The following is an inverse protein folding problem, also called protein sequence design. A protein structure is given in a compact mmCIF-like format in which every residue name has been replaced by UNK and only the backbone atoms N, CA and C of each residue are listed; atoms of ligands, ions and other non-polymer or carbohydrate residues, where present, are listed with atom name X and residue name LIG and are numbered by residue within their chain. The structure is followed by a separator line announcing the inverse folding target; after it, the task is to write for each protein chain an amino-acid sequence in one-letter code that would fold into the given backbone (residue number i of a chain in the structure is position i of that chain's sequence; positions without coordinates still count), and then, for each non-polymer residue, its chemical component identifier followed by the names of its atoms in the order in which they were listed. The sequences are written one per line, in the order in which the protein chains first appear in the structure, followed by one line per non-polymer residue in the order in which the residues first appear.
data_IF_225908560106
#
_entry.id   IF_225908560106
#
_cell.length_a   1.000
_cell.length_b   1.000
_cell.length_c   1.000
_cell.angle_alpha   90.00
_cell.angle_beta   90.00
_cell.angle_gamma   90.00
#
_symmetry.space_group_name_H-M   'P 1'
#
loop_
_entity.id
_entity.type
_entity.pdbx_description
1 polymer ?
#
# COMPACT_ATOMS: atom_id res chain seq x y z
N UNK A 1 -12.20 -30.97 -40.66
CA UNK A 1 -11.81 -28.96 -40.76
C UNK A 1 -12.92 -28.80 -39.62
N UNK A 2 -12.63 -28.59 -38.21
CA UNK A 2 -13.73 -28.22 -37.36
C UNK A 2 -11.79 -27.71 -36.25
N UNK A 3 -11.01 -27.93 -36.06
CA UNK A 3 -10.11 -27.57 -34.58
C UNK A 3 -9.09 -26.67 -35.32
N UNK A 4 -9.64 -25.77 -36.28
CA UNK A 4 -8.76 -24.25 -36.40
C UNK A 4 -9.77 -23.23 -35.78
N UNK A 5 -11.13 -23.39 -35.72
CA UNK A 5 -11.86 -22.27 -35.09
C UNK A 5 -11.79 -21.77 -33.82
N UNK A 6 -11.41 -23.13 -33.00
CA UNK A 6 -11.29 -23.11 -31.49
C UNK A 6 -10.50 -22.09 -31.05
N UNK A 7 -8.68 -22.11 -31.77
CA UNK A 7 -7.56 -21.66 -31.19
C UNK A 7 -7.77 -20.18 -32.03
N UNK A 8 -8.28 -19.88 -32.66
CA UNK A 8 -8.66 -18.63 -33.59
C UNK A 8 -9.42 -17.83 -31.93
N UNK A 9 -10.51 -18.06 -31.81
CA UNK A 9 -11.37 -17.52 -30.34
C UNK A 9 -10.60 -17.27 -29.33
N UNK A 10 -9.55 -18.09 -28.87
CA UNK A 10 -8.98 -18.40 -27.93
C UNK A 10 -8.12 -17.19 -27.94
N UNK A 11 -7.07 -17.23 -28.88
CA UNK A 11 -6.33 -16.28 -29.17
C UNK A 11 -6.71 -14.46 -29.28
N UNK A 12 -7.93 -14.35 -29.42
CA UNK A 12 -8.62 -13.25 -30.00
C UNK A 12 -9.20 -12.69 -28.47
N UNK A 13 -9.55 -13.81 -27.46
CA UNK A 13 -9.76 -13.38 -26.06
C UNK A 13 -9.15 -13.38 -25.32
N UNK A 14 -8.02 -13.82 -25.67
CA UNK A 14 -6.67 -13.19 -24.95
C UNK A 14 -6.31 -11.83 -24.90
N UNK A 15 -6.25 -11.52 -26.28
CA UNK A 15 -5.75 -10.64 -26.59
C UNK A 15 -6.61 -9.28 -26.75
N UNK A 16 -7.97 -8.90 -26.71
CA UNK A 16 -9.02 -8.46 -26.12
C UNK A 16 -8.97 -8.03 -24.68
N UNK A 17 -8.71 -9.38 -24.22
CA UNK A 17 -8.27 -9.20 -22.52
C UNK A 17 -7.10 -8.22 -22.02
N UNK A 18 -5.41 -8.54 -22.45
CA UNK A 18 -4.82 -7.97 -22.25
C UNK A 18 -4.68 -6.19 -23.16
N UNK A 19 -5.66 -6.04 -23.89
CA UNK A 19 -5.56 -4.61 -24.38
C UNK A 19 -6.96 -3.54 -23.44
N UNK A 20 -7.61 -4.12 -22.88
CA UNK A 20 -8.95 -3.85 -21.18
C UNK A 20 -7.68 -3.63 -20.69
N UNK A 21 -6.54 -4.27 -19.93
CA UNK A 21 -6.12 -4.25 -18.88
C UNK A 21 -5.00 -3.17 -19.62
N UNK A 22 -4.52 -3.13 -20.64
CA UNK A 22 -3.74 -2.01 -20.96
C UNK A 22 -4.48 -0.63 -21.05
N UNK A 23 -5.62 -0.33 -20.96
CA UNK A 23 -6.63 0.76 -21.16
C UNK A 23 -7.08 1.23 -20.07
N UNK A 24 -6.13 0.72 -18.47
CA UNK A 24 -7.36 0.90 -17.42
C UNK A 24 -6.36 2.13 -16.38
N UNK A 25 -7.48 3.31 -16.42
CA UNK A 25 -6.44 4.59 -16.12
C UNK A 25 -6.08 4.10 -14.61
N UNK A 26 -5.33 4.97 -14.10
CA UNK A 26 -4.86 4.58 -12.82
C UNK A 26 -5.84 4.88 -11.82
N UNK A 27 -5.72 4.20 -10.49
CA UNK A 27 -6.75 4.78 -9.61
C UNK A 27 -6.43 5.68 -8.21
N UNK A 28 -6.88 6.55 -8.09
CA UNK A 28 -6.54 7.64 -6.83
C UNK A 28 -7.08 7.58 -5.58
N UNK A 29 -6.52 7.34 -4.70
CA UNK A 29 -6.82 6.65 -2.96
C UNK A 29 -6.56 7.96 -2.27
N UNK A 30 -7.23 7.92 -1.16
CA UNK A 30 -6.92 8.70 0.23
C UNK A 30 -6.45 7.88 1.09
N UNK A 31 -5.61 8.14 1.76
CA UNK A 31 -5.36 7.78 3.16
C UNK A 31 -5.81 9.12 4.22
N UNK A 32 -7.15 7.99 4.67
CA UNK A 32 -8.10 8.74 5.71
C UNK A 32 -8.42 7.97 6.78
N UNK A 33 -8.97 8.37 7.84
CA UNK A 33 -9.64 7.96 8.98
C UNK A 33 -11.37 7.54 8.24
N UNK A 34 -11.66 6.74 9.16
CA UNK A 34 -13.31 6.05 8.93
C UNK A 34 -14.02 6.81 9.40
N UNK A 35 -13.57 7.99 10.05
CA UNK A 35 -14.54 9.52 9.92
C UNK A 35 -14.84 10.19 9.38
N UNK A 36 -14.11 9.89 7.96
CA UNK A 36 -14.01 11.41 6.93
C UNK A 36 -14.38 10.66 5.61
N UNK A 37 -14.90 9.14 5.58
CA UNK A 37 -15.36 8.62 4.43
C UNK A 37 -16.54 9.05 3.32
N UNK A 38 -17.34 10.13 3.75
CA UNK A 38 -18.25 10.77 3.09
C UNK A 38 -17.39 12.32 2.43
N UNK A 39 -16.55 12.69 3.01
CA UNK A 39 -15.90 13.77 2.75
C UNK A 39 -15.05 13.36 1.64
N UNK A 40 -14.01 12.62 1.68
CA UNK A 40 -13.55 11.60 0.75
C UNK A 40 -14.24 10.76 -0.34
N UNK A 41 -15.23 10.37 -0.31
CA UNK A 41 -16.43 10.36 -1.82
C UNK A 41 -16.69 11.73 -2.30
N UNK A 42 -17.00 12.70 -1.30
CA UNK A 42 -16.88 14.04 -2.47
C UNK A 42 -15.71 14.82 -2.66
N UNK A 43 -14.88 14.64 -1.94
CA UNK A 43 -14.02 15.07 -3.05
C UNK A 43 -13.11 14.35 -4.34
N UNK A 44 -13.82 13.23 -4.73
CA UNK A 44 -13.03 12.54 -6.30
C UNK A 44 -12.72 11.72 -6.46
N UNK A 45 -11.80 10.76 -4.99
CA UNK A 45 -11.38 9.94 -4.99
C UNK A 45 -11.87 9.06 -5.35
N UNK A 46 -10.99 8.03 -6.42
CA UNK A 46 -11.96 6.87 -6.62
C UNK A 46 -11.70 5.50 -5.97
N UNK A 47 -11.40 5.57 -4.53
CA UNK A 47 -11.12 4.95 -3.41
C UNK A 47 -10.30 5.56 -1.96
N UNK A 48 -10.76 4.92 -1.31
CA UNK A 48 -10.33 4.93 0.57
C UNK A 48 -9.37 4.17 0.98
N UNK A 49 -8.17 4.55 1.57
CA UNK A 49 -7.56 3.77 2.47
C UNK A 49 -7.76 4.09 3.70
N UNK A 50 -7.94 3.07 4.53
CA UNK A 50 -8.26 2.77 5.74
C UNK A 50 -7.24 2.69 6.81
N UNK A 51 -6.85 2.93 8.24
CA UNK A 51 -6.09 2.56 8.98
C UNK A 51 -6.02 1.36 9.48
N UNK A 52 -5.89 0.04 9.29
CA UNK A 52 -5.69 -1.43 9.57
C UNK A 52 -6.06 -1.08 11.27
N UNK A 53 -5.16 -0.34 11.75
CA UNK A 53 -4.98 -0.57 13.86
C UNK A 53 -6.24 -0.01 14.06
N UNK A 54 -7.11 0.94 13.35
CA UNK A 54 -8.11 1.79 13.98
C UNK A 54 -9.02 0.24 13.52
N UNK A 55 -9.25 -0.13 12.32
CA UNK A 55 -10.48 -1.65 12.16
C UNK A 55 -9.97 -2.52 13.11
N UNK A 56 -9.02 -2.94 13.00
CA UNK A 56 -8.56 -4.19 14.01
C UNK A 56 -9.07 -3.88 15.62
N UNK A 57 -8.86 -2.67 15.60
CA UNK A 57 -8.77 -1.86 17.65
C UNK A 57 -10.42 -1.96 17.57
N UNK A 58 -11.20 -1.92 17.13
CA UNK A 58 -12.88 -1.73 17.13
C UNK A 58 -12.94 -2.75 17.86
N UNK A 59 -14.21 -2.62 18.89
CA UNK A 59 -15.28 -3.46 19.16
C UNK A 59 -16.18 -3.77 18.30
N UNK A 60 -16.30 -5.24 18.76
CA UNK A 60 -17.08 -5.97 17.57
C UNK A 60 -18.72 -5.14 17.22
N UNK A 61 -19.26 -4.09 18.28
CA UNK A 61 -20.49 -3.56 17.53
C UNK A 61 -20.11 -2.67 16.67
N UNK A 62 -18.98 -1.89 17.28
CA UNK A 62 -18.54 -0.97 16.71
C UNK A 62 -18.17 -0.97 14.96
N UNK A 63 -16.98 -2.25 14.93
CA UNK A 63 -16.77 -2.98 13.65
C UNK A 63 -18.06 -3.52 12.61
N UNK A 64 -19.10 -3.61 13.52
CA UNK A 64 -20.60 -4.27 12.40
C UNK A 64 -20.89 -2.79 11.98
N UNK A 65 -21.12 -1.63 13.02
CA UNK A 65 -21.23 -0.36 12.39
C UNK A 65 -20.61 0.47 11.22
N UNK A 66 -19.17 0.16 11.51
CA UNK A 66 -18.35 0.51 10.37
C UNK A 66 -18.44 -0.09 9.03
N UNK A 67 -18.79 -1.11 9.57
CA UNK A 67 -18.98 -2.17 7.89
C UNK A 67 -20.25 -1.75 7.25
N UNK A 68 -21.45 -1.45 8.08
CA UNK A 68 -22.19 -0.93 7.19
C UNK A 68 -22.25 0.58 6.54
N UNK A 69 -21.84 1.38 7.66
CA UNK A 69 -21.74 2.53 7.15
C UNK A 69 -20.45 2.97 5.90
N UNK A 70 -19.32 1.72 5.52
CA UNK A 70 -18.19 1.98 4.64
C UNK A 70 -19.52 1.20 3.79
N UNK A 71 -20.36 0.18 3.31
CA UNK A 71 -21.17 -0.39 2.38
C UNK A 71 -22.58 0.80 2.37
N UNK A 72 -22.90 1.65 3.18
CA UNK A 72 -23.63 2.61 2.47
C UNK A 72 -23.33 3.87 2.18
N UNK A 73 -21.98 4.58 2.30
CA UNK A 73 -21.62 5.23 1.23
C UNK A 73 -21.03 4.69 0.55
N UNK A 74 -20.10 3.84 0.21
CA UNK A 74 -20.26 3.05 -1.37
C UNK A 74 -18.54 3.49 -1.82
N UNK A 75 -18.05 4.23 -0.95
CA UNK A 75 -16.67 4.16 -1.26
C UNK A 75 -15.85 2.91 -1.38
N UNK A 76 -15.22 2.64 -2.46
CA UNK A 76 -14.49 1.23 -2.10
C UNK A 76 -13.45 1.39 -1.74
N UNK A 77 -13.16 0.15 -0.56
CA UNK A 77 -11.73 0.53 0.03
C UNK A 77 -10.74 -0.99 0.13
N UNK A 78 -9.81 -0.76 -1.34
CA UNK A 78 -9.25 -1.64 -1.43
C UNK A 78 -7.89 -1.97 -0.69
N UNK A 79 -7.57 -0.96 0.05
CA UNK A 79 -6.30 -1.27 0.82
C UNK A 79 -6.20 -0.57 2.12
N UNK A 80 -5.47 -1.00 2.83
CA UNK A 80 -5.15 -0.21 4.00
C UNK A 80 -4.23 0.12 4.52
N UNK A 81 -3.74 1.36 5.43
CA UNK A 81 -2.47 1.11 6.09
C UNK A 81 -2.36 1.44 7.35
N UNK A 82 -1.37 1.41 7.96
CA UNK A 82 -0.82 1.51 9.56
C UNK A 82 -1.04 -0.16 10.15
N UNK A 83 -0.52 -0.95 9.45
CA UNK A 83 -0.79 -2.62 9.91
C UNK A 83 -0.88 -2.96 11.13
N UNK A 84 0.69 -2.52 11.97
CA UNK A 84 0.52 -2.98 13.68
C UNK A 84 0.95 -1.69 14.15
N UNK A 85 0.04 -1.72 15.34
CA UNK A 85 -0.12 -0.74 16.67
C UNK A 85 1.94 -0.66 16.89
N UNK A 86 2.11 0.39 17.22
CA UNK A 86 3.37 0.25 17.69
C UNK A 86 3.96 -0.84 18.45
N UNK A 87 2.80 -0.92 19.89
CA UNK A 87 3.31 -1.74 20.57
C UNK A 87 3.53 -3.08 20.36
N UNK A 88 3.04 -3.82 19.19
CA UNK A 88 3.42 -5.15 18.73
C UNK A 88 4.18 -5.29 18.27
N UNK A 89 5.55 -5.56 19.17
CA UNK A 89 6.73 -5.23 18.30
C UNK A 89 6.73 -6.59 17.64
N UNK A 90 7.63 -6.44 16.26
CA UNK A 90 8.42 -7.46 15.25
C UNK A 90 9.68 -7.65 15.24
N UNK A 91 10.35 -7.05 15.75
CA UNK A 91 11.81 -6.89 16.42
C UNK A 91 12.29 -6.15 17.61
N UNK A 92 13.24 -7.29 17.59
CA UNK A 92 13.89 -7.43 19.02
C UNK A 92 14.19 -8.22 19.88
N UNK A 93 14.57 -8.05 21.68
CA UNK A 93 14.42 -9.68 22.57
C UNK A 93 13.22 -9.71 22.83
N UNK A 94 11.84 -9.14 22.46
CA UNK A 94 10.76 -8.99 23.59
C UNK A 94 9.56 -9.26 22.50
N UNK A 95 9.83 -10.38 21.31
CA UNK A 95 8.70 -10.15 20.35
C UNK A 95 7.95 -11.19 20.90
N UNK A 96 6.53 -11.14 20.60
CA UNK A 96 5.62 -12.38 21.29
C UNK A 96 4.81 -12.64 19.94
N UNK A 97 5.22 -14.04 19.40
CA UNK A 97 4.78 -14.48 18.36
C UNK A 97 3.22 -14.76 18.50
N UNK A 98 3.01 -15.12 19.40
CA UNK A 98 1.93 -15.70 19.98
C UNK A 98 0.64 -14.46 19.19
N UNK A 99 1.03 -13.72 20.24
CA UNK A 99 0.32 -12.23 20.35
C UNK A 99 0.31 -11.59 18.80
N UNK A 100 1.41 -11.42 18.02
CA UNK A 100 2.04 -11.59 16.81
C UNK A 100 0.47 -11.60 15.56
N UNK A 101 -0.04 -12.98 16.07
CA UNK A 101 -0.21 -13.90 14.80
C UNK A 101 -2.18 -13.98 15.40
N UNK A 102 -2.46 -13.32 16.91
CA UNK A 102 -3.62 -13.28 16.94
C UNK A 102 -4.20 -12.24 16.41
N UNK A 103 -3.32 -10.91 16.96
CA UNK A 103 -3.37 -9.83 15.90
C UNK A 103 -3.83 -9.99 14.48
N UNK A 104 -2.37 -10.52 13.76
CA UNK A 104 -2.69 -10.75 12.50
C UNK A 104 -4.39 -11.14 11.80
N UNK A 105 -4.10 -12.39 12.86
CA UNK A 105 -5.88 -12.67 11.90
C UNK A 105 -7.33 -12.08 12.54
N UNK A 106 -7.26 -11.55 13.48
CA UNK A 106 -8.54 -10.86 13.95
C UNK A 106 -8.17 -9.70 12.68
N UNK A 107 -7.44 -8.83 12.55
CA UNK A 107 -6.96 -7.50 11.85
C UNK A 107 -7.45 -8.25 9.73
N UNK A 108 -6.70 -8.95 9.40
CA UNK A 108 -7.12 -9.79 8.15
C UNK A 108 -8.51 -10.15 7.91
N UNK A 109 -9.66 -11.12 9.36
CA UNK A 109 -10.98 -11.18 9.22
C UNK A 109 -11.92 -10.57 9.09
N UNK A 110 -11.31 -8.84 10.02
CA UNK A 110 -12.19 -7.67 9.71
C UNK A 110 -12.10 -7.28 8.38
N UNK A 111 -10.22 -6.98 7.49
CA UNK A 111 -10.00 -6.40 6.59
C UNK A 111 -10.86 -6.79 5.03
N UNK A 112 -10.68 -8.60 4.94
CA UNK A 112 -11.69 -9.17 4.09
C UNK A 112 -12.98 -8.20 4.11
N UNK A 113 -13.71 -9.10 5.35
CA UNK A 113 -15.59 -8.40 5.70
C UNK A 113 -15.58 -6.81 4.30
N UNK A 114 -14.27 -5.95 4.90
CA UNK A 114 -14.21 -4.82 4.37
C UNK A 114 -14.35 -5.01 2.79
N UNK A 115 -13.53 -5.82 2.26
CA UNK A 115 -13.07 -6.21 0.82
C UNK A 115 -11.65 -5.94 0.24
N UNK A 116 -11.15 -5.34 1.27
CA UNK A 116 -9.02 -4.85 0.95
C UNK A 116 -8.42 -6.07 1.07
N UNK A 117 -7.63 -5.73 -0.30
CA UNK A 117 -6.88 -6.66 -0.88
C UNK A 117 -5.67 -6.04 -0.66
N UNK A 118 -5.10 -5.18 -0.11
CA UNK A 118 -3.53 -4.39 0.00
C UNK A 118 -3.76 -4.17 1.54
N UNK A 119 -2.58 -4.44 2.37
CA UNK A 119 -2.50 -4.15 3.69
C UNK A 119 -0.82 -3.65 3.75
N UNK A 120 -0.76 -1.79 3.71
CA UNK A 120 0.01 -1.03 3.70
C UNK A 120 1.16 -1.61 4.86
N UNK A 121 2.03 -2.38 5.32
CA UNK A 121 2.94 -2.34 6.21
C UNK A 121 4.48 -1.59 6.51
N UNK A 122 3.96 -0.53 6.96
CA UNK A 122 4.35 0.99 7.01
C UNK A 122 5.08 0.71 8.43
N UNK A 123 4.14 0.79 10.12
CA UNK A 123 4.09 0.32 11.31
C UNK A 123 5.29 0.58 11.55
N UNK A 124 6.34 2.27 11.46
CA UNK A 124 7.27 1.88 12.09
C UNK A 124 8.00 1.74 13.60
N UNK A 125 6.73 1.89 14.21
CA UNK A 125 7.33 2.15 15.87
C UNK A 125 7.20 0.53 15.92
N UNK A 126 6.21 -0.48 15.18
CA UNK A 126 6.33 -1.74 15.61
C UNK A 126 7.46 -2.52 15.09
N UNK A 127 8.40 -1.88 14.15
CA UNK A 127 9.80 -2.58 13.59
C UNK A 127 10.60 -1.71 13.94
N UNK A 128 10.59 -0.69 14.92
CA UNK A 128 11.81 0.04 15.65
C UNK A 128 13.08 -1.68 16.12
N UNK A 129 13.95 -1.09 15.80
CA UNK A 129 15.25 -2.03 16.30
C UNK A 129 15.64 -1.42 17.54
N UNK A 130 15.44 -2.59 18.50
CA UNK A 130 15.88 -1.16 20.14
C UNK A 130 17.37 -1.25 19.89
N UNK A 131 17.57 0.04 20.47
CA UNK A 131 19.19 0.67 21.16
C UNK A 131 20.04 -1.24 21.36
N UNK A 132 21.39 -1.45 20.78
CA UNK A 132 22.20 -2.57 20.87
C UNK A 132 21.41 -3.65 20.44
N UNK A 133 20.39 -3.81 19.56
CA UNK A 133 20.28 -5.35 18.95
C UNK A 133 20.52 -5.24 17.75
N UNK A 134 21.24 -6.26 17.56
CA UNK A 134 21.87 -6.62 16.33
C UNK A 134 20.74 -6.18 14.80
N UNK A 135 20.80 -4.92 14.27
CA UNK A 135 19.92 -5.38 12.74
C UNK A 135 20.14 -5.94 11.98
N UNK A 136 20.93 -7.41 11.56
CA UNK A 136 20.69 -8.49 11.01
C UNK A 136 19.54 -9.34 11.46
N UNK A 137 19.68 -9.49 13.07
CA UNK A 137 18.77 -10.12 13.92
C UNK A 137 17.61 -9.41 13.45
N UNK A 138 17.21 -8.17 13.52
CA UNK A 138 15.87 -7.87 13.46
C UNK A 138 15.66 -7.87 11.96
N UNK A 139 16.35 -7.78 11.22
CA UNK A 139 15.98 -8.07 9.84
C UNK A 139 15.40 -9.91 9.34
N UNK A 140 16.08 -10.38 10.02
CA UNK A 140 15.62 -11.96 10.27
C UNK A 140 14.45 -12.54 10.64
N UNK A 141 14.08 -11.11 11.69
CA UNK A 141 13.01 -11.26 12.50
C UNK A 141 11.39 -10.73 11.74
N UNK A 142 12.39 -9.81 10.75
CA UNK A 142 11.05 -9.33 9.95
C UNK A 142 11.00 -10.45 8.85
N UNK A 143 11.93 -10.73 8.19
CA UNK A 143 12.08 -12.48 7.69
C UNK A 143 10.88 -13.12 8.08
N UNK A 144 11.48 -13.72 8.72
CA UNK A 144 10.13 -14.99 9.62
C UNK A 144 8.41 -14.16 10.07
N UNK A 145 8.46 -12.91 10.79
CA UNK A 145 7.27 -12.39 10.70
C UNK A 145 6.68 -12.41 9.18
N UNK A 146 7.10 -11.96 8.19
CA UNK A 146 6.82 -12.07 6.43
C UNK A 146 6.43 -13.34 6.44
N UNK A 147 6.63 -14.31 6.35
CA UNK A 147 6.83 -15.96 6.40
C UNK A 147 5.67 -16.24 6.95
N UNK A 148 5.69 -16.09 8.42
CA UNK A 148 4.32 -16.38 9.30
C UNK A 148 2.82 -15.94 8.84
N UNK A 149 2.97 -14.35 8.56
CA UNK A 149 1.70 -14.02 7.97
C UNK A 149 0.99 -14.50 6.30
N UNK A 150 2.14 -14.41 5.80
CA UNK A 150 1.76 -14.13 4.12
C UNK A 150 0.80 -15.77 3.92
N UNK A 151 0.83 -16.86 4.82
CA UNK A 151 -0.48 -18.04 4.48
C UNK A 151 -1.75 -17.16 5.08
N UNK A 152 -1.50 -16.11 5.70
CA UNK A 152 -2.87 -15.74 6.39
C UNK A 152 -3.50 -14.92 5.71
N UNK A 153 -2.60 -14.06 5.70
CA UNK A 153 -2.86 -13.02 4.03
C UNK A 153 -3.31 -13.72 2.48
N UNK A 154 -2.97 -14.79 1.80
CA UNK A 154 -3.16 -15.96 0.78
C UNK A 154 -4.51 -16.26 1.08
N UNK A 155 -4.68 -17.04 2.66
CA UNK A 155 -6.19 -17.14 2.42
C UNK A 155 -7.32 -16.27 2.96
N UNK A 156 -6.75 -15.00 2.66
CA UNK A 156 -8.05 -14.11 2.79
C UNK A 156 -8.16 -13.01 1.45
N UNK A 157 -7.74 -13.41 0.30
CA UNK A 157 -7.43 -12.92 -0.72
C UNK A 157 -6.49 -11.77 -0.64
N UNK A 158 -5.71 -11.35 0.69
CA UNK A 158 -4.89 -10.33 0.61
C UNK A 158 -3.45 -10.42 0.44
N UNK A 159 -2.63 -9.46 -0.28
CA UNK A 159 -1.12 -8.70 -0.13
C UNK A 159 -0.50 -7.97 0.94
N UNK A 160 0.49 -8.38 1.71
CA UNK A 160 0.78 -7.52 2.69
C UNK A 160 1.91 -6.79 1.95
N UNK A 161 1.78 -5.73 1.61
CA UNK A 161 2.92 -4.56 1.28
C UNK A 161 4.23 -4.14 1.81
N UNK A 162 5.07 -3.80 1.73
CA UNK A 162 6.11 -3.27 2.65
C UNK A 162 6.53 -2.18 2.38
N UNK A 163 6.45 -1.18 3.20
CA UNK A 163 6.47 0.26 3.24
C UNK A 163 8.14 0.59 3.33
N UNK A 164 9.19 1.22 2.52
CA UNK A 164 10.17 1.94 3.46
C UNK A 164 10.13 3.00 3.62
N UNK A 165 10.93 3.69 5.25
CA UNK A 165 10.35 4.68 6.15
C UNK A 165 11.04 5.39 6.08
N UNK A 166 11.40 6.53 5.67
CA UNK A 166 12.30 7.56 6.28
C UNK A 166 12.96 7.34 7.65
N UNK A 167 14.57 7.53 7.84
CA UNK A 167 14.85 7.59 9.04
C UNK A 167 14.58 8.27 10.40
N UNK A 168 14.05 8.96 10.27
CA UNK A 168 13.09 9.47 11.49
C UNK A 168 12.05 8.96 11.77
N UNK A 169 11.25 7.56 11.05
CA UNK A 169 10.05 6.93 11.69
C UNK A 169 10.59 5.40 11.60
N UNK A 170 11.44 5.25 11.19
CA UNK A 170 12.02 3.79 11.99
C UNK A 170 13.71 4.03 11.52
N UNK A 171 14.31 2.87 12.36
CA UNK A 171 15.72 2.39 11.67
C UNK A 171 15.90 1.23 11.08
N UNK A 172 14.78 0.94 10.07
CA UNK A 172 14.94 -0.41 9.41
C UNK A 172 14.19 -0.23 8.89
N UNK A 173 14.51 -0.85 7.16
CA UNK A 173 14.02 -0.87 6.04
C UNK A 173 13.81 0.75 5.58
N UNK A 174 14.76 1.40 5.43
CA UNK A 174 14.81 3.07 5.03
C UNK A 174 14.93 3.31 3.77
N UNK A 175 14.97 2.14 2.88
CA UNK A 175 15.09 2.36 1.27
C UNK A 175 14.09 1.59 0.64
N UNK A 176 14.09 2.16 -0.80
CA UNK A 176 12.81 0.30 -1.11
C UNK A 176 13.80 -0.74 -2.05
N UNK A 177 15.08 -0.23 -2.10
CA UNK A 177 16.19 -1.02 -1.91
C UNK A 177 16.46 -2.36 -1.00
N UNK A 178 16.44 -2.03 0.13
CA UNK A 178 15.77 -2.67 1.32
C UNK A 178 14.51 -2.97 1.51
N UNK A 179 13.54 -2.35 1.02
CA UNK A 179 12.14 -3.30 0.97
C UNK A 179 12.22 -4.48 0.06
N UNK A 180 12.89 -4.00 -1.46
CA UNK A 180 13.34 -5.40 -2.17
C UNK A 180 13.92 -6.49 -1.74
N UNK A 181 15.09 -6.39 -0.91
CA UNK A 181 15.83 -7.24 -0.24
C UNK A 181 14.85 -8.03 0.54
N UNK A 182 14.21 -7.54 1.33
CA UNK A 182 12.90 -8.23 2.24
C UNK A 182 12.31 -8.70 1.64
N UNK A 183 11.61 -8.27 0.21
CA UNK A 183 10.29 -9.20 -0.26
C UNK A 183 11.14 -10.87 -0.72
N UNK A 184 12.05 -10.16 -1.25
CA UNK A 184 13.29 -11.29 -1.85
C UNK A 184 13.51 -12.53 -1.08
N UNK A 185 13.75 -12.04 0.19
CA UNK A 185 14.46 -12.62 1.38
C UNK A 185 13.01 -13.57 2.29
N UNK A 186 12.00 -12.97 2.29
CA UNK A 186 10.42 -13.48 2.64
C UNK A 186 10.04 -15.07 1.87
N UNK A 187 10.47 -14.14 -0.13
CA UNK A 187 10.28 -14.97 -1.06
C UNK A 187 8.67 -15.85 -1.43
N UNK A 188 7.59 -14.63 -0.98
CA UNK A 188 6.03 -15.11 -1.06
C UNK A 188 5.19 -14.64 -1.80
N UNK A 189 4.13 -14.59 -2.31
CA UNK A 189 3.66 -13.90 -3.74
C UNK A 189 2.72 -12.78 -2.73
N UNK A 190 2.00 -12.78 -1.69
CA UNK A 190 1.25 -12.56 -1.11
C UNK A 190 2.17 -11.42 -0.19
N UNK A 191 3.13 -11.27 0.01
CA UNK A 191 4.43 -10.35 0.92
C UNK A 191 5.24 -9.87 -0.28
N UNK A 192 4.92 -8.54 -0.90
CA UNK A 192 5.38 -7.55 -1.67
C UNK A 192 5.70 -6.23 -1.48
N UNK A 193 5.82 -5.52 -1.80
CA UNK A 193 6.51 -4.16 -2.00
C UNK A 193 5.47 -3.06 -2.17
N UNK A 194 5.48 -1.78 -1.69
CA UNK A 194 4.79 -0.17 -2.31
C UNK A 194 6.27 0.45 -1.88
N UNK A 195 5.69 1.90 -2.96
CA UNK A 195 6.54 2.70 -3.12
C UNK A 195 5.88 4.25 -2.70
N UNK A 196 6.34 4.67 -1.33
CA UNK A 196 5.74 5.86 -1.17
C UNK A 196 7.12 7.16 -1.59
N UNK A 197 6.14 7.90 -2.40
CA UNK A 197 7.19 9.02 -3.17
C UNK A 197 7.91 10.01 -2.24
N UNK A 198 6.84 10.44 -0.85
CA UNK A 198 7.38 11.25 0.02
C UNK A 198 8.57 10.29 1.28
N UNK A 199 8.45 9.27 1.64
CA UNK A 199 9.80 8.46 1.95
C UNK A 199 10.99 8.63 0.80
N UNK A 200 10.83 8.08 -0.52
CA UNK A 200 11.68 7.74 -1.69
C UNK A 200 12.46 8.87 -1.62
N UNK A 201 11.96 10.40 -1.73
CA UNK A 201 12.40 11.62 -1.74
C UNK A 201 12.60 12.18 -0.29
N UNK A 202 12.63 11.85 0.31
CA UNK A 202 13.63 12.02 1.96
C UNK A 202 14.45 11.62 2.01
N UNK A 203 15.09 10.40 1.49
CA UNK A 203 16.36 9.87 1.50
C UNK A 203 16.92 10.00 0.28
N UNK A 204 16.60 10.91 -0.77
CA UNK A 204 16.94 10.62 -2.23
C UNK A 204 17.60 9.53 -2.85
N UNK A 205 16.20 8.27 -2.79
CA UNK A 205 16.77 7.16 -3.32
C UNK A 205 16.43 7.76 -5.08
N UNK A 206 17.49 7.26 -5.94
CA UNK A 206 17.06 6.99 -7.11
C UNK A 206 16.03 6.64 -7.48
N UNK A 207 14.76 7.15 -8.42
CA UNK A 207 13.59 6.36 -8.59
C UNK A 207 13.98 5.13 -9.52
N UNK A 208 14.95 4.88 -10.26
CA UNK A 208 15.41 3.90 -11.13
C UNK A 208 15.18 2.66 -10.31
N UNK A 209 15.01 2.56 -8.86
CA UNK A 209 14.77 1.38 -8.10
C UNK A 209 13.47 0.87 -8.34
N UNK A 210 12.66 1.88 -8.92
CA UNK A 210 10.88 1.01 -9.14
C UNK A 210 11.34 0.11 -10.43
N UNK A 211 12.43 0.33 -11.52
CA UNK A 211 12.65 -0.02 -12.49
C UNK A 211 13.00 -2.20 -12.46
N UNK A 212 13.94 -2.30 -11.15
CA UNK A 212 14.29 -3.30 -10.30
C UNK A 212 13.14 -3.84 -9.98
N UNK A 213 12.48 -3.13 -8.64
CA UNK A 213 11.39 -4.27 -8.16
C UNK A 213 10.16 -4.07 -8.56
N UNK A 214 9.83 -4.08 -10.10
CA UNK A 214 8.78 -3.86 -11.32
C UNK A 214 7.94 -4.44 -10.83
N UNK A 215 8.26 -6.22 -10.78
CA UNK A 215 7.65 -7.18 -10.75
C UNK A 215 7.22 -7.51 -9.11
N UNK A 216 7.52 -6.29 -8.18
CA UNK A 216 7.09 -6.65 -6.68
C UNK A 216 6.34 -5.44 -6.21
N UNK A 217 5.99 -4.66 -7.06
CA UNK A 217 5.30 -2.97 -6.49
C UNK A 217 3.68 -3.40 -6.65
N UNK A 218 3.15 -3.32 -5.54
CA UNK A 218 1.78 -3.45 -5.49
C UNK A 218 0.89 -2.81 -5.33
N UNK A 219 1.20 -1.39 -5.02
CA UNK A 219 0.82 -0.22 -4.15
C UNK A 219 1.88 0.69 -4.47
N UNK A 220 1.16 2.16 -4.24
CA UNK A 220 1.96 3.74 -4.39
C UNK A 220 1.32 4.48 -3.28
N UNK A 221 2.08 5.01 -2.52
CA UNK A 221 1.97 6.41 -1.74
C UNK A 221 2.15 7.91 -2.16
N UNK A 222 1.64 8.83 -2.17
CA UNK A 222 2.19 9.98 -2.51
C UNK A 222 1.70 11.23 -1.86
N UNK A 223 2.98 12.14 -1.46
CA UNK A 223 2.74 13.33 -1.08
C UNK A 223 3.86 14.26 -1.76
N UNK A 224 3.65 15.53 -1.52
CA UNK A 224 4.66 16.78 -1.63
C UNK A 224 5.51 16.39 -0.55
N UNK A 225 6.84 16.10 -0.93
CA UNK A 225 7.85 16.33 0.45
C UNK A 225 8.22 17.24 1.31
N UNK A 226 7.92 18.32 0.50
CA UNK A 226 7.96 19.86 1.72
C UNK A 226 6.62 19.91 2.25
N UNK A 227 7.03 19.56 3.83
CA UNK A 227 5.62 19.76 4.61
C UNK A 227 4.47 18.19 4.37
N UNK A 228 4.92 17.00 3.40
CA UNK A 228 3.59 16.08 3.66
C UNK A 228 2.24 16.82 3.27
N UNK A 229 2.02 17.55 2.27
CA UNK A 229 0.93 18.42 1.80
C UNK A 229 0.69 17.59 0.72
N UNK A 230 -0.62 17.75 0.51
CA UNK A 230 -1.31 17.49 -1.29
C UNK A 230 -0.66 17.71 -2.33
N UNK A 231 0.18 16.65 -3.33
CA UNK A 231 0.49 17.55 -4.80
C UNK A 231 -0.15 18.25 -5.28
N UNK A 232 -0.55 18.92 -5.64
CA UNK A 232 -1.19 20.09 -6.36
C UNK A 232 -1.07 20.14 -7.68
N UNK A 233 0.48 20.53 -7.98
CA UNK A 233 0.96 20.35 -9.50
C UNK A 233 2.46 20.80 -9.70
N UNK A 234 2.64 20.29 -10.94
CA UNK A 234 3.83 19.32 -11.48
C UNK A 234 5.14 20.56 -11.04
N UNK A 235 4.84 21.55 -10.51
CA UNK A 235 6.14 22.33 -10.71
C UNK A 235 6.67 22.50 -9.01
N UNK A 236 5.73 21.98 -8.28
CA UNK A 236 5.84 22.33 -7.02
C UNK A 236 7.10 21.34 -6.60
N UNK A 237 7.39 20.52 -6.98
CA UNK A 237 8.44 19.70 -7.05
C UNK A 237 8.82 18.36 -8.15
N UNK A 238 10.21 18.11 -8.53
CA UNK A 238 10.41 17.12 -9.32
C UNK A 238 9.68 15.72 -9.13
N UNK A 239 8.57 15.34 -9.77
CA UNK A 239 7.97 13.96 -9.45
C UNK A 239 8.07 13.80 -10.54
N UNK A 240 9.07 13.83 -11.95
CA UNK A 240 9.27 13.35 -13.14
C UNK A 240 9.58 12.18 -13.22
N UNK A 241 11.21 11.78 -12.43
CA UNK A 241 11.96 10.91 -12.58
C UNK A 241 10.59 9.72 -11.77
N UNK A 242 10.55 10.25 -10.90
CA UNK A 242 9.36 8.86 -10.02
C UNK A 242 8.26 8.17 -11.41
N UNK A 243 7.60 9.42 -11.96
CA UNK A 243 6.00 8.93 -12.81
C UNK A 243 6.58 8.10 -14.13
N UNK A 244 7.92 8.98 -14.30
CA UNK A 244 8.77 8.28 -15.85
C UNK A 244 9.43 6.38 -15.41
N UNK A 245 9.76 6.49 -14.54
CA UNK A 245 10.16 4.88 -13.75
C UNK A 245 8.78 4.01 -13.89
N UNK A 246 7.58 4.80 -13.34
CA UNK A 246 6.42 4.05 -12.86
C UNK A 246 5.90 3.32 -14.60
N UNK A 247 6.04 4.71 -15.58
CA UNK A 247 5.27 4.64 -17.01
C UNK A 247 6.53 3.41 -17.82
N UNK A 248 7.51 3.28 -17.28
CA UNK A 248 8.24 2.59 -18.09
C UNK A 248 8.19 1.45 -17.67
N UNK A 249 7.73 0.80 -16.54
CA UNK A 249 7.41 -0.81 -15.91
C UNK A 249 5.53 -0.95 -16.57
N UNK A 250 5.37 0.07 -16.94
CA UNK A 250 3.59 0.12 -17.35
C UNK A 250 2.31 -0.72 -16.27
N UNK A 251 3.14 0.32 -15.02
CA UNK A 251 2.37 0.71 -13.92
C UNK A 251 1.04 0.75 -13.99
N UNK A 252 -0.23 0.23 -13.18
CA UNK A 252 -1.67 0.48 -13.77
C UNK A 252 -2.24 0.29 -12.19
N UNK A 253 -1.42 0.11 -11.31
CA UNK A 253 -2.65 -0.15 -9.85
C UNK A 253 -3.23 0.62 -9.35
N UNK A 254 -2.91 1.29 -7.79
CA UNK A 254 -3.75 2.43 -7.22
C UNK A 254 -2.40 3.12 -6.80
N UNK A 255 -2.81 4.19 -6.71
CA UNK A 255 -1.43 5.39 -5.95
C UNK A 255 -2.61 6.23 -4.79
N UNK A 256 -2.39 5.95 -3.38
CA UNK A 256 -2.99 6.97 -2.61
C UNK A 256 -2.21 7.88 -2.11
N UNK A 257 -3.20 9.31 -1.92
CA UNK A 257 -2.40 10.43 -1.60
C UNK A 257 -2.87 10.04 0.40
N UNK A 258 -0.95 10.38 0.68
CA UNK A 258 -0.97 9.94 2.06
C UNK A 258 -0.38 11.46 3.15
N UNK A 259 -1.20 12.12 2.82
CA UNK A 259 -0.97 13.70 3.22
C UNK A 259 -1.72 14.44 4.32
N UNK A 260 -1.32 15.03 4.92
CA UNK A 260 -2.05 16.42 5.60
C UNK A 260 -2.92 17.34 4.74
N UNK A 261 -3.74 18.02 5.01
CA UNK A 261 -4.85 18.87 3.88
C UNK A 261 -6.01 19.71 5.04
N UNK A 262 -5.76 20.87 5.30
CA UNK A 262 -6.74 21.71 6.45
C UNK A 262 -7.91 21.88 5.15
N UNK A 263 -8.09 21.62 3.63
CA UNK A 263 -9.29 22.07 2.88
C UNK A 263 -9.33 20.91 1.77
N UNK A 264 -9.48 19.67 2.34
CA UNK A 264 -9.69 18.73 1.58
C UNK A 264 -10.75 19.11 -0.05
N UNK A 265 -11.18 20.31 0.13
CA UNK A 265 -12.42 19.99 -1.16
C UNK A 265 -11.41 20.78 -2.08
N UNK A 266 -10.39 22.06 -1.44
CA UNK A 266 -9.73 22.50 -2.34
C UNK A 266 -8.42 21.86 -2.81
N UNK A 267 -8.00 21.01 -1.66
CA UNK A 267 -6.43 20.07 -2.33
C UNK A 267 -6.76 18.92 -2.80
N UNK A 268 -7.97 18.34 -3.22
CA UNK A 268 -8.20 16.69 -3.66
C UNK A 268 -8.24 17.20 -5.27
N UNK A 269 -8.86 17.99 -5.96
CA UNK A 269 -9.14 18.08 -7.37
C UNK A 269 -8.23 18.47 -8.38
N UNK A 270 -7.11 19.25 -7.92
CA UNK A 270 -5.91 19.15 -8.37
C UNK A 270 -4.74 18.42 -8.45
N UNK A 271 -4.54 17.42 -6.96
CA UNK A 271 -3.75 16.41 -6.62
C UNK A 271 -4.39 15.03 -7.70
N UNK A 272 -5.90 15.01 -7.61
CA UNK A 272 -6.53 14.19 -8.51
C UNK A 272 -5.68 13.73 -9.67
N UNK A 273 -5.71 15.14 -10.30
CA UNK A 273 -5.57 15.76 -12.05
C UNK A 273 -4.31 15.68 -11.76
N UNK A 274 -3.65 15.91 -11.32
CA UNK A 274 -1.76 15.93 -11.07
C UNK A 274 -1.51 14.35 -11.19
N UNK A 275 -2.06 13.47 -10.68
CA UNK A 275 -1.71 11.89 -10.59
C UNK A 275 -2.33 11.23 -11.70
N UNK A 276 -3.59 11.80 -12.03
CA UNK A 276 -4.39 11.12 -13.37
C UNK A 276 -3.91 11.38 -14.74
N UNK A 277 -2.86 12.60 -14.50
CA UNK A 277 -2.45 13.26 -15.90
C UNK A 277 -0.69 12.74 -15.87
N UNK A 278 0.03 12.25 -15.01
CA UNK A 278 1.19 11.54 -14.61
C UNK A 278 1.26 10.10 -15.05
N UNK A 279 0.07 9.73 -15.74
CA UNK A 279 -0.17 8.05 -16.17
C UNK A 279 -0.47 8.12 -17.51
N UNK A 280 -0.62 9.58 -18.32
CA UNK A 280 -1.16 9.14 -19.48
C UNK A 280 -0.64 9.43 -20.49
#
# INVERSE_FOLDING_TARGET
MKTHNFVVLALLSLAVLEATAQNRAIQVGYCTPLANLEAAKAAGFDYVELSTSEIAGLPDSDFDRALERIRLVGVPVPASNLFLPAALKVTGPAIDRDQQMAYVKKAFARLQQIGITIVVFGSGGARQVPEGFPKDQAFQQLVEFGRRIAPEARARGITVAVEPLRPQETNIINSAAEGLDLVNAIGDPNFQLMVDFYHLASVKEDPAIILRARDHIRHLHMANPEGRVFPRTAQEYDYQPFFAALRTIGYRGRISVEASTKNLPGDAPPAIALLRNAFR
#
